data_IF_231087740292
#
_entry.id   IF_231087740292
#
_cell.length_a   1.000
_cell.length_b   1.000
_cell.length_c   1.000
_cell.angle_alpha   90.00
_cell.angle_beta   90.00
_cell.angle_gamma   90.00
#
_symmetry.space_group_name_H-M   'P 1'
#
loop_
_entity.id
_entity.type
_entity.pdbx_description
1 polymer ?
#
# COMPACT_ATOMS: atom_id res chain seq x y z
N UNK A 1 -10.09 -31.50 20.03
CA UNK A 1 -9.74 -32.69 19.73
C UNK A 1 -11.03 -33.08 18.69
N UNK A 2 -10.71 -33.13 17.31
CA UNK A 2 -12.33 -33.64 16.52
C UNK A 2 -11.33 -35.00 16.08
N UNK A 3 -12.51 -35.61 15.26
CA UNK A 3 -12.20 -36.63 14.14
C UNK A 3 -12.20 -36.17 12.82
N UNK A 4 -10.62 -36.94 12.33
CA UNK A 4 -10.83 -36.10 10.64
C UNK A 4 -11.36 -37.47 10.01
N UNK A 5 -12.22 -37.60 9.45
CA UNK A 5 -12.57 -38.80 8.37
C UNK A 5 -11.40 -38.55 7.03
N UNK A 6 -11.81 -40.11 6.52
CA UNK A 6 -10.85 -40.36 5.26
C UNK A 6 -11.27 -40.07 4.06
N UNK A 7 -12.74 -39.67 3.90
CA UNK A 7 -13.32 -38.85 2.86
C UNK A 7 -13.09 -36.96 2.89
N UNK A 8 -12.60 -36.54 4.40
CA UNK A 8 -12.22 -34.91 4.94
C UNK A 8 -10.90 -34.87 4.27
N UNK A 9 -10.07 -36.23 4.57
CA UNK A 9 -8.67 -35.98 4.00
C UNK A 9 -8.55 -36.38 2.36
N UNK A 10 -9.57 -36.97 1.54
CA UNK A 10 -9.50 -37.03 0.47
C UNK A 10 -10.10 -35.80 -0.63
N UNK A 11 -10.84 -35.14 0.43
CA UNK A 11 -11.33 -33.47 -0.28
C UNK A 11 -11.13 -32.78 1.05
N UNK A 12 -10.09 -31.68 0.88
CA UNK A 12 -10.15 -30.66 1.49
C UNK A 12 -10.73 -30.06 1.17
N UNK A 13 -11.67 -29.09 2.18
CA UNK A 13 -12.18 -27.85 1.66
C UNK A 13 -11.27 -27.01 1.88
N UNK A 14 -11.02 -26.09 0.47
CA UNK A 14 -10.15 -24.91 0.08
C UNK A 14 -10.58 -23.96 0.83
N UNK A 15 -9.93 -22.74 1.44
CA UNK A 15 -10.47 -21.85 1.92
C UNK A 15 -10.52 -20.39 1.02
N UNK A 16 -12.15 -20.27 1.06
CA UNK A 16 -12.48 -19.31 0.04
C UNK A 16 -11.56 -17.50 0.74
N UNK A 17 -11.29 -17.02 -0.54
CA UNK A 17 -10.45 -16.01 -0.58
C UNK A 17 -10.71 -15.04 -1.65
N UNK A 18 -10.96 -13.60 -0.62
CA UNK A 18 -11.27 -12.31 -1.54
C UNK A 18 -9.69 -11.63 -1.53
N UNK A 19 -9.33 -11.53 -2.97
CA UNK A 19 -7.62 -10.70 -2.88
C UNK A 19 -8.12 -9.33 -2.93
N UNK A 20 -7.83 -8.34 -2.17
CA UNK A 20 -7.86 -6.73 -2.43
C UNK A 20 -6.62 -6.24 -2.40
N UNK A 21 -6.05 -5.53 -3.29
CA UNK A 21 -4.63 -4.47 -3.30
C UNK A 21 -3.67 -5.22 -3.79
N UNK A 22 -4.23 -6.13 -4.28
CA UNK A 22 -2.75 -6.82 -4.96
C UNK A 22 -3.60 -8.44 -5.92
N UNK A 23 -2.68 -8.39 -7.26
CA UNK A 23 -2.62 -9.71 -7.73
C UNK A 23 -1.39 -10.17 -7.97
N UNK A 24 -0.19 -9.82 -7.67
CA UNK A 24 0.65 -11.07 -7.71
C UNK A 24 0.90 -12.13 -6.20
N UNK A 25 1.47 -13.18 -6.63
CA UNK A 25 1.75 -14.29 -5.80
C UNK A 25 2.96 -14.03 -4.75
N UNK A 26 3.83 -12.79 -4.69
CA UNK A 26 4.54 -12.55 -3.69
C UNK A 26 4.41 -11.19 -2.64
N UNK A 27 3.22 -11.06 -2.79
CA UNK A 27 2.19 -10.03 -1.95
C UNK A 27 1.30 -10.79 -1.28
N UNK A 28 1.01 -12.08 -2.01
CA UNK A 28 0.00 -12.73 -1.01
C UNK A 28 0.43 -13.25 0.16
N UNK A 29 -0.71 -13.94 0.74
CA UNK A 29 -0.51 -14.98 2.36
C UNK A 29 0.11 -16.14 1.98
N UNK A 30 1.32 -16.44 2.63
CA UNK A 30 1.51 -18.15 2.37
C UNK A 30 0.12 -19.42 2.25
N UNK A 31 0.75 -19.96 1.25
CA UNK A 31 -0.25 -21.10 1.14
C UNK A 31 -1.51 -20.42 0.64
N UNK A 32 -1.58 -19.53 -0.25
CA UNK A 32 -2.86 -19.33 -1.40
C UNK A 32 -2.56 -19.84 -2.14
N UNK A 33 -1.88 -20.66 -2.71
CA UNK A 33 -2.12 -21.87 -3.93
C UNK A 33 -2.94 -22.76 -3.45
N UNK A 34 -3.06 -22.97 -2.04
CA UNK A 34 -3.89 -23.88 -1.54
C UNK A 34 -5.47 -23.68 -1.38
N UNK A 35 -5.75 -21.98 -1.33
CA UNK A 35 -6.57 -21.56 -1.46
C UNK A 35 -7.79 -21.55 -2.30
N UNK A 36 -9.29 -21.45 -2.14
CA UNK A 36 -9.91 -20.81 -3.49
C UNK A 36 -10.13 -19.14 -3.84
N UNK A 37 -9.30 -18.71 -4.54
CA UNK A 37 -9.67 -17.25 -4.92
C UNK A 37 -10.96 -17.45 -5.45
N UNK A 38 -11.62 -16.45 -4.48
CA UNK A 38 -13.37 -15.64 -5.18
C UNK A 38 -13.25 -14.94 -6.10
N UNK A 39 -12.75 -13.71 -5.66
CA UNK A 39 -12.60 -12.39 -6.04
C UNK A 39 -11.31 -11.73 -6.07
N UNK A 40 -10.70 -10.89 -6.92
CA UNK A 40 -9.58 -10.10 -6.72
C UNK A 40 -10.06 -8.64 -7.28
N UNK A 41 -10.00 -7.79 -6.70
CA UNK A 41 -10.17 -6.78 -6.81
C UNK A 41 -8.56 -5.49 -6.44
N UNK A 42 -8.79 -4.55 -7.53
CA UNK A 42 -7.04 -4.31 -7.39
C UNK A 42 -7.40 -2.99 -8.60
N UNK A 43 -6.15 -2.18 -8.37
CA UNK A 43 -5.45 -1.35 -8.96
C UNK A 43 -3.86 -1.33 -10.10
N UNK A 44 -3.38 -1.94 -9.15
CA UNK A 44 -2.00 -2.25 -9.57
C UNK A 44 -1.89 -2.60 -11.12
N UNK A 45 -0.76 -3.06 -11.74
CA UNK A 45 -0.50 -3.73 -12.73
C UNK A 45 -1.05 -5.37 -12.60
N UNK A 46 -1.49 -6.05 -13.75
CA UNK A 46 -1.51 -7.46 -13.77
C UNK A 46 -0.59 -8.50 -13.15
N UNK A 47 -0.43 -8.67 -12.61
CA UNK A 47 0.91 -10.09 -11.76
C UNK A 47 0.64 -11.37 -12.71
N UNK A 48 1.34 -11.85 -11.74
CA UNK A 48 1.42 -13.47 -12.06
C UNK A 48 0.47 -14.25 -10.92
N UNK A 49 -0.53 -13.87 -10.42
CA UNK A 49 -1.06 -14.75 -9.52
C UNK A 49 -2.22 -15.62 -10.57
N UNK A 50 -2.13 -16.91 -10.35
CA UNK A 50 -2.90 -18.21 -10.74
C UNK A 50 -4.03 -18.87 -10.66
N UNK A 51 -5.06 -18.61 -11.18
CA UNK A 51 -6.50 -19.18 -9.98
C UNK A 51 -6.89 -20.35 -10.50
N UNK A 52 -6.85 -21.29 -10.25
CA UNK A 52 -7.85 -22.80 -10.16
C UNK A 52 -8.64 -22.95 -11.11
N UNK A 53 -9.77 -21.60 -10.90
CA UNK A 53 -11.72 -21.66 -11.67
C UNK A 53 -11.50 -20.25 -12.39
N UNK A 54 -12.68 -20.12 -12.62
CA UNK A 54 -12.95 -18.64 -13.35
C UNK A 54 -13.10 -18.02 -11.55
N UNK A 55 -12.94 -16.42 -11.96
CA UNK A 55 -12.70 -15.82 -10.81
C UNK A 55 -13.46 -14.34 -11.23
N UNK A 56 -14.22 -13.58 -10.26
CA UNK A 56 -14.43 -12.06 -10.78
C UNK A 56 -13.16 -11.41 -10.53
N UNK A 57 -12.66 -10.94 -11.82
CA UNK A 57 -11.57 -9.93 -11.69
C UNK A 57 -11.75 -8.54 -12.08
N UNK A 58 -11.67 -7.38 -10.75
CA UNK A 58 -12.32 -6.19 -11.27
C UNK A 58 -10.97 -5.37 -11.13
N UNK A 59 -10.36 -4.91 -11.72
CA UNK A 59 -9.12 -4.42 -11.90
C UNK A 59 -9.05 -2.83 -12.41
N UNK A 60 -8.90 -1.84 -11.93
CA UNK A 60 -8.89 -0.13 -12.74
C UNK A 60 -7.92 0.48 -12.79
N UNK A 61 -7.56 1.32 -13.76
CA UNK A 61 -6.24 2.14 -13.05
C UNK A 61 -6.28 3.45 -12.85
N UNK A 62 -6.61 3.15 -11.71
CA UNK A 62 -7.05 4.34 -10.17
C UNK A 62 -6.01 4.80 -9.24
N UNK A 63 -5.64 5.90 -8.66
CA UNK A 63 -4.50 5.84 -7.92
C UNK A 63 -5.33 5.23 -6.35
N UNK A 64 -5.86 4.02 -6.11
CA UNK A 64 -6.17 3.45 -5.00
C UNK A 64 -7.46 2.35 -5.21
N UNK A 65 -7.61 1.38 -4.78
CA UNK A 65 -7.92 -0.02 -4.63
C UNK A 65 -9.62 0.53 -3.75
N UNK A 66 -9.43 1.29 -3.06
CA UNK A 66 -10.70 2.19 -2.15
C UNK A 66 -11.54 2.73 -2.89
N UNK A 67 -11.28 3.67 -4.24
CA UNK A 67 -11.94 4.21 -5.37
C UNK A 67 -12.74 2.86 -5.85
N UNK A 68 -12.22 1.83 -6.01
CA UNK A 68 -13.26 0.38 -6.97
C UNK A 68 -14.17 0.51 -5.68
N UNK A 69 -13.69 -0.17 -4.28
CA UNK A 69 -15.09 -0.59 -3.35
C UNK A 69 -15.99 0.73 -3.43
N UNK A 70 -15.27 1.90 -3.17
CA UNK A 70 -16.79 2.77 -2.99
C UNK A 70 -17.13 2.44 -4.70
N UNK A 71 -16.64 2.54 -5.63
CA UNK A 71 -17.69 2.16 -6.84
C UNK A 71 -18.74 1.02 -6.38
N UNK A 72 -17.98 0.48 -6.02
CA UNK A 72 -18.87 -1.05 -5.90
C UNK A 72 -19.94 -0.90 -5.12
N UNK A 73 -19.90 0.10 -3.92
CA UNK A 73 -21.08 0.71 -2.80
C UNK A 73 -21.43 1.12 -3.89
N UNK A 74 -21.72 2.16 -4.41
CA UNK A 74 -23.05 2.82 -5.73
C UNK A 74 -23.41 1.49 -6.28
N UNK A 75 -22.44 1.09 -7.11
CA UNK A 75 -23.26 -0.10 -8.23
C UNK A 75 -24.65 -0.50 -7.24
N UNK A 76 -24.09 -0.67 -6.37
CA UNK A 76 -25.15 -1.63 -5.10
C UNK A 76 -25.77 -0.64 -4.63
N UNK A 77 -26.24 0.56 -4.68
CA UNK A 77 -27.10 1.36 -4.18
C UNK A 77 -26.71 1.09 -2.60
N UNK A 78 -25.46 0.87 -1.69
CA UNK A 78 -25.58 1.10 -0.50
C UNK A 78 -24.71 2.23 -0.35
N UNK A 79 -24.93 3.06 0.93
CA UNK A 79 -24.20 3.83 1.85
C UNK A 79 -22.74 2.99 2.83
N UNK A 80 -21.75 3.85 2.48
CA UNK A 80 -21.01 3.02 3.58
C UNK A 80 -21.30 3.65 5.10
N UNK A 81 -20.85 2.93 5.83
CA UNK A 81 -20.92 3.60 7.40
C UNK A 81 -20.48 4.84 7.73
N UNK A 82 -20.00 5.53 8.44
CA UNK A 82 -19.35 6.84 8.60
C UNK A 82 -17.96 5.87 8.59
N UNK A 83 -17.62 4.82 9.64
CA UNK A 83 -16.44 4.38 10.24
C UNK A 83 -15.87 4.14 8.87
N UNK A 84 -16.62 3.41 7.75
CA UNK A 84 -16.16 2.66 6.77
C UNK A 84 -15.96 3.51 5.75
N UNK A 85 -16.53 4.83 5.41
CA UNK A 85 -16.09 5.81 4.70
C UNK A 85 -14.84 6.59 5.10
N UNK A 86 -14.55 6.61 6.23
CA UNK A 86 -13.26 7.49 7.37
C UNK A 86 -12.28 6.29 6.76
N UNK A 87 -12.19 5.47 6.56
CA UNK A 87 -11.44 4.41 6.20
C UNK A 87 -10.99 4.29 4.60
N UNK A 88 -11.92 4.29 4.07
CA UNK A 88 -12.02 4.18 2.39
C UNK A 88 -11.40 5.49 2.43
N UNK A 89 -11.76 6.76 2.63
CA UNK A 89 -10.82 8.33 2.44
C UNK A 89 -9.50 8.24 2.66
N UNK A 90 -9.60 7.41 4.12
CA UNK A 90 -7.88 7.33 4.62
C UNK A 90 -7.13 6.48 3.52
N UNK A 91 -7.37 5.28 3.36
CA UNK A 91 -6.94 4.46 2.06
C UNK A 91 -6.54 5.39 0.73
N UNK A 92 -7.12 5.94 0.27
CA UNK A 92 -7.23 7.43 -1.13
C UNK A 92 -6.17 8.04 -0.50
N UNK A 93 -6.25 8.82 0.16
CA UNK A 93 -5.76 10.08 0.72
C UNK A 93 -4.18 8.98 0.77
N UNK A 94 -3.83 7.79 1.55
CA UNK A 94 -2.59 7.79 1.79
C UNK A 94 -1.95 7.43 0.16
N UNK A 95 -2.37 6.70 -0.68
CA UNK A 95 -2.05 5.93 -1.93
C UNK A 95 -1.88 7.23 -2.88
N UNK A 96 -2.77 8.14 -2.57
CA UNK A 96 -2.43 9.53 -3.56
C UNK A 96 -1.57 10.40 -3.06
N UNK A 97 -1.07 10.38 -1.91
CA UNK A 97 -0.87 11.13 -1.27
C UNK A 97 -1.00 12.39 -1.03
N UNK A 98 -2.30 12.26 -0.78
CA UNK A 98 -3.41 13.72 -0.56
C UNK A 98 -3.45 14.06 -2.28
N UNK A 99 -3.44 13.65 -2.59
CA UNK A 99 -3.57 13.46 -4.47
C UNK A 99 -2.27 14.34 -5.43
N UNK A 100 -1.17 14.07 -4.56
CA UNK A 100 0.13 14.58 -5.42
C UNK A 100 0.42 13.50 -6.14
N UNK A 101 0.02 11.98 -6.27
CA UNK A 101 0.58 10.37 -6.79
C UNK A 101 0.60 11.27 -8.11
N UNK A 102 1.06 10.77 -9.32
CA UNK A 102 1.10 10.75 -10.61
C UNK A 102 0.29 9.51 -11.00
N UNK A 103 -0.22 8.86 -10.06
CA UNK A 103 -1.10 7.95 -10.47
C UNK A 103 -2.63 8.21 -9.93
N UNK A 104 -2.48 9.34 -9.32
CA UNK A 104 -3.66 9.61 -8.53
C UNK A 104 -4.75 9.94 -10.34
N UNK A 105 -6.08 10.12 -9.64
CA UNK A 105 -7.55 10.20 -11.01
C UNK A 105 -8.37 11.14 -10.57
N UNK A 106 -8.56 12.01 -11.57
CA UNK A 106 -9.68 12.79 -11.02
C UNK A 106 -10.64 11.91 -10.14
N UNK A 107 -11.22 10.37 -10.51
CA UNK A 107 -11.94 9.64 -9.46
C UNK A 107 -11.64 9.93 -8.26
N UNK A 108 -10.13 9.53 -8.22
CA UNK A 108 -9.54 9.36 -6.89
C UNK A 108 -10.30 10.58 -5.71
N UNK A 109 -9.52 11.84 -6.54
CA UNK A 109 -10.28 13.09 -5.72
C UNK A 109 -11.97 13.26 -5.25
N UNK A 110 -12.52 13.11 -5.96
CA UNK A 110 -13.70 13.67 -6.55
C UNK A 110 -14.40 12.19 -5.39
N UNK A 111 -14.02 10.62 -5.58
CA UNK A 111 -14.63 9.60 -4.36
C UNK A 111 -13.71 10.08 -3.02
N UNK A 112 -12.69 10.57 -2.78
CA UNK A 112 -12.44 11.01 -1.48
C UNK A 112 -13.17 11.84 -0.66
N UNK A 113 -13.66 12.74 -1.70
CA UNK A 113 -14.48 13.81 -0.98
C UNK A 113 -15.50 13.64 -0.96
N UNK A 114 -16.15 12.69 -1.47
CA UNK A 114 -18.13 12.19 -1.05
C UNK A 114 -17.65 11.21 0.24
N UNK A 115 -16.62 10.52 0.32
CA UNK A 115 -15.99 9.36 1.62
C UNK A 115 -16.03 10.64 2.74
N UNK A 116 -15.17 11.53 2.71
CA UNK A 116 -14.91 12.60 3.52
C UNK A 116 -16.62 13.53 4.24
N UNK A 117 -17.27 13.72 3.35
CA UNK A 117 -18.19 14.51 3.41
C UNK A 117 -19.61 13.11 4.66
N UNK A 118 -19.32 12.10 4.38
CA UNK A 118 -20.44 10.59 4.64
C UNK A 118 -19.49 10.70 6.21
N UNK A 119 -17.99 10.79 6.15
CA UNK A 119 -17.16 10.48 8.08
C UNK A 119 -17.59 11.72 8.14
N UNK A 120 -17.85 12.77 7.61
CA UNK A 120 -17.83 14.09 8.62
C UNK A 120 -16.16 14.29 9.17
N UNK A 121 -15.51 14.65 7.98
CA UNK A 121 -14.10 14.39 8.12
C UNK A 121 -13.37 15.88 7.47
N UNK A 122 -12.69 16.71 7.81
CA UNK A 122 -12.09 17.52 6.82
C UNK A 122 -10.81 17.08 6.48
N UNK A 123 -10.52 16.62 5.19
CA UNK A 123 -9.57 16.11 4.18
C UNK A 123 -7.31 16.73 4.58
N UNK A 124 -7.75 17.37 4.67
CA UNK A 124 -6.63 18.31 4.93
C UNK A 124 -6.51 18.37 6.33
N UNK A 125 -6.73 18.25 7.33
CA UNK A 125 -6.27 18.46 8.40
C UNK A 125 -6.30 16.80 8.87
N UNK A 126 -7.29 16.39 8.75
CA UNK A 126 -6.77 14.63 8.26
C UNK A 126 -5.56 13.86 8.17
N UNK A 127 -5.34 14.43 6.74
CA UNK A 127 -4.49 13.95 6.54
C UNK A 127 -3.34 14.47 6.70
N UNK A 128 -2.94 15.50 7.30
CA UNK A 128 -1.85 16.19 8.53
C UNK A 128 -1.33 15.31 9.58
N UNK A 129 -2.87 15.00 10.11
CA UNK A 129 -2.58 14.42 11.33
C UNK A 129 -2.28 12.55 11.14
N UNK A 130 -2.91 11.65 9.62
CA UNK A 130 -2.50 10.68 9.27
C UNK A 130 -1.14 10.55 9.08
N UNK A 131 -0.20 11.35 8.35
CA UNK A 131 0.95 11.28 7.56
C UNK A 131 1.90 11.45 8.93
N UNK A 132 1.50 12.51 9.54
CA UNK A 132 2.56 12.75 11.02
C UNK A 132 2.46 11.38 11.96
N UNK A 133 1.63 10.70 12.10
CA UNK A 133 1.07 9.35 13.10
C UNK A 133 1.61 8.47 12.36
N UNK A 134 1.87 8.44 10.69
CA UNK A 134 2.62 7.28 10.39
C UNK A 134 4.40 7.66 10.15
N UNK A 135 4.67 8.88 10.61
CA UNK A 135 6.14 9.14 9.94
C UNK A 135 6.55 9.06 11.59
N UNK A 136 6.06 9.05 12.80
CA UNK A 136 6.81 8.62 13.85
C UNK A 136 8.10 8.14 14.27
N UNK A 137 9.15 8.67 13.01
CA UNK A 137 10.62 8.53 12.86
C UNK A 137 11.08 8.61 14.10
N UNK A 138 10.92 9.98 14.92
CA UNK A 138 11.82 10.50 15.82
C UNK A 138 12.17 8.84 16.60
N UNK A 139 11.50 7.90 16.76
CA UNK A 139 11.36 6.64 17.81
C UNK A 139 12.24 5.85 17.07
N UNK A 140 11.88 5.80 15.63
CA UNK A 140 12.99 4.50 15.24
C UNK A 140 14.57 4.86 14.73
N UNK A 141 14.57 3.45 14.59
CA UNK A 141 16.41 3.16 14.60
C UNK A 141 16.72 3.55 12.61
N UNK A 142 17.52 3.70 12.26
CA UNK A 142 18.41 4.27 11.09
C UNK A 142 17.72 2.92 10.47
N UNK A 143 17.89 1.48 10.34
CA UNK A 143 17.46 0.27 10.15
C UNK A 143 16.14 0.37 10.14
N UNK A 144 15.61 0.93 10.74
CA UNK A 144 13.58 0.67 11.05
C UNK A 144 13.56 1.73 9.93
N UNK A 145 14.14 3.05 9.75
CA UNK A 145 13.89 4.47 8.87
C UNK A 145 13.71 3.68 7.74
N UNK A 146 15.57 2.74 6.82
CA UNK A 146 16.19 2.59 5.49
C UNK A 146 15.03 1.61 4.97
N UNK A 147 14.77 0.49 6.10
CA UNK A 147 13.61 -0.48 5.00
C UNK A 147 12.30 -0.53 5.82
N UNK A 148 11.76 0.88 6.10
CA UNK A 148 10.13 0.55 5.93
C UNK A 148 9.73 1.01 4.45
N UNK A 149 9.81 1.16 3.52
CA UNK A 149 9.70 1.38 2.38
C UNK A 149 10.90 1.10 1.54
N UNK A 150 11.27 -0.05 1.26
CA UNK A 150 12.61 -0.39 0.41
C UNK A 150 12.27 -1.45 -0.68
N UNK A 151 12.58 -1.33 -1.52
CA UNK A 151 12.83 -1.96 -2.78
C UNK A 151 13.96 -2.33 -3.64
N UNK A 152 14.25 -3.65 -3.87
CA UNK A 152 15.29 -3.78 -4.97
C UNK A 152 14.63 -3.78 -6.27
N UNK A 153 15.63 -3.48 -7.00
CA UNK A 153 16.18 -3.63 -8.46
C UNK A 153 16.98 -4.08 -8.96
N UNK A 154 17.00 -5.00 -9.71
CA UNK A 154 18.19 -5.58 -10.77
C UNK A 154 18.13 -5.23 -12.28
N UNK A 155 18.82 -4.75 -12.68
CA UNK A 155 19.48 -4.17 -14.27
C UNK A 155 20.69 -4.88 -14.86
N UNK A 156 20.48 -5.28 -15.51
CA UNK A 156 21.80 -5.75 -15.71
C UNK A 156 22.30 -6.53 -14.87
N UNK A 157 23.81 -6.57 -14.44
CA UNK A 157 24.26 -7.40 -13.53
C UNK A 157 24.30 -6.56 -12.05
N UNK A 158 23.72 -5.25 -12.44
CA UNK A 158 23.40 -4.32 -10.96
C UNK A 158 22.41 -4.60 -10.25
N UNK A 159 22.86 -4.36 -9.28
CA UNK A 159 21.44 -4.60 -7.83
C UNK A 159 21.52 -3.36 -7.37
N UNK A 160 20.30 -2.60 -7.24
CA UNK A 160 20.49 -1.42 -6.12
C UNK A 160 19.05 -1.40 -5.18
N UNK A 161 19.13 -0.47 -4.32
CA UNK A 161 18.09 -1.02 -2.57
C UNK A 161 17.55 0.46 -3.47
N UNK A 162 16.03 1.04 -2.91
CA UNK A 162 15.94 2.47 -2.97
C UNK A 162 14.75 2.63 -1.73
N UNK A 163 15.46 3.06 -0.60
CA UNK A 163 14.33 3.19 0.19
C UNK A 163 13.62 5.30 0.13
N UNK A 164 12.28 4.87 0.45
CA UNK A 164 11.41 6.40 0.21
C UNK A 164 10.75 6.27 1.73
N UNK A 165 10.93 7.58 2.46
CA UNK A 165 10.30 8.60 3.46
C UNK A 165 9.63 9.57 2.62
N UNK A 166 8.25 9.86 2.74
CA UNK A 166 6.81 10.94 2.92
C UNK A 166 7.00 11.11 3.82
N UNK A 167 7.19 13.31 4.19
CA UNK A 167 6.74 13.98 5.07
C UNK A 167 6.09 14.96 4.67
N UNK A 168 5.23 15.52 5.43
CA UNK A 168 4.47 17.18 5.27
C UNK A 168 5.30 17.38 5.81
N UNK A 169 6.40 17.59 6.72
CA UNK A 169 7.19 18.07 7.23
C UNK A 169 8.75 18.67 6.64
N UNK A 170 9.27 19.92 6.32
CA UNK A 170 10.34 19.84 5.79
C UNK A 170 11.55 19.52 6.91
N UNK A 171 11.09 19.86 7.98
CA UNK A 171 12.32 19.94 9.62
C UNK A 171 12.19 18.34 10.07
N UNK A 172 11.42 18.08 9.36
CA UNK A 172 11.07 16.06 10.38
C UNK A 172 12.27 15.40 8.88
N UNK A 173 11.98 15.77 7.49
CA UNK A 173 12.60 15.59 6.38
C UNK A 173 14.27 15.64 6.80
N UNK A 174 14.61 17.13 7.54
CA UNK A 174 16.25 17.16 7.95
C UNK A 174 16.52 16.52 8.77
N UNK A 175 15.89 16.72 9.65
CA UNK A 175 16.25 15.54 10.86
C UNK A 175 16.51 13.89 10.21
N UNK A 176 15.80 13.50 9.44
CA UNK A 176 15.93 12.29 8.95
C UNK A 176 17.41 12.14 8.12
N UNK A 177 17.24 13.41 7.39
CA UNK A 177 18.69 13.44 6.48
C UNK A 177 19.87 13.66 7.09
N UNK A 178 19.47 13.84 8.30
CA UNK A 178 20.99 14.06 9.36
C UNK A 178 21.37 12.81 10.13
N UNK A 179 20.34 12.10 10.21
CA UNK A 179 20.63 10.59 10.88
C UNK A 179 20.40 9.40 10.04
N UNK A 180 20.07 9.53 8.79
CA UNK A 180 20.45 8.39 7.71
C UNK A 180 21.83 8.30 6.56
N UNK A 181 21.67 9.71 6.55
CA UNK A 181 22.93 9.81 5.53
C UNK A 181 24.19 9.16 5.89
N UNK A 182 24.40 9.71 7.10
CA UNK A 182 26.04 8.52 7.78
C UNK A 182 25.72 7.26 8.10
N UNK A 183 24.64 6.68 7.73
CA UNK A 183 24.59 5.20 7.81
C UNK A 183 24.38 4.66 6.83
N UNK A 184 24.17 5.32 5.77
CA UNK A 184 23.87 4.75 4.17
C UNK A 184 24.88 3.57 3.22
N UNK A 185 26.39 4.37 4.12
CA UNK A 185 27.43 2.86 3.48
C UNK A 185 27.42 1.47 4.60
N UNK A 186 27.02 1.87 5.84
CA UNK A 186 26.61 0.68 6.29
C UNK A 186 25.38 -0.57 6.08
N UNK A 187 24.58 0.13 5.77
CA UNK A 187 22.89 -0.17 4.95
C UNK A 187 24.02 -0.94 3.62
N UNK A 188 24.25 0.06 2.89
CA UNK A 188 25.05 -0.87 1.74
C UNK A 188 25.28 -2.06 1.80
N UNK A 189 26.48 -1.98 2.87
CA UNK A 189 27.54 -3.06 3.36
C UNK A 189 26.86 -4.03 3.75
N UNK A 190 25.27 -3.85 4.32
CA UNK A 190 24.59 -5.03 5.01
C UNK A 190 23.67 -5.65 4.14
N UNK A 191 23.44 -4.67 3.11
CA UNK A 191 22.40 -5.53 1.96
C UNK A 191 23.22 -5.83 1.06
N UNK A 192 24.07 -6.22 0.90
CA UNK A 192 25.13 -6.61 -0.46
C UNK A 192 25.04 -6.40 -1.63
N UNK A 193 24.36 -4.89 -1.44
CA UNK A 193 23.84 -4.44 -2.86
C UNK A 193 25.06 -3.17 -3.31
N UNK A 194 24.61 -3.70 -4.74
CA UNK A 194 26.01 -3.02 -5.25
C UNK A 194 25.88 -1.08 -5.12
N UNK A 195 24.16 -0.30 -5.12
CA UNK A 195 24.36 0.75 -4.52
C UNK A 195 22.55 1.10 -3.74
N UNK A 196 22.64 2.01 -3.22
CA UNK A 196 21.74 2.11 -2.02
C UNK A 196 21.54 3.64 -2.55
N UNK A 197 19.71 3.88 -2.69
CA UNK A 197 19.42 5.54 -2.39
C UNK A 197 18.55 5.87 -1.59
N UNK A 198 18.22 7.05 -1.44
CA UNK A 198 17.09 7.03 -0.22
C UNK A 198 15.93 8.16 -0.50
N UNK A 199 15.57 8.20 -0.91
CA UNK A 199 14.22 9.07 -1.33
C UNK A 199 13.93 10.02 0.08
N UNK A 200 13.86 11.42 -0.06
CA UNK A 200 13.31 12.06 1.25
C UNK A 200 11.82 13.04 0.35
N UNK A 201 11.04 12.47 0.62
CA UNK A 201 9.76 13.15 -0.40
C UNK A 201 9.08 14.08 0.33
N UNK A 202 8.85 15.31 0.49
CA UNK A 202 8.09 16.45 0.70
C UNK A 202 6.78 16.49 -0.11
N UNK A 203 5.57 16.06 0.86
CA UNK A 203 4.04 15.69 0.25
C UNK A 203 3.58 16.99 -0.35
N UNK A 204 4.14 18.33 0.56
CA UNK A 204 3.41 19.69 0.45
C UNK A 204 4.11 20.73 -0.66
N UNK A 205 5.75 20.67 -0.84
CA UNK A 205 6.24 21.27 -1.77
C UNK A 205 6.39 20.27 -2.70
N UNK A 206 5.84 19.36 -3.77
CA UNK A 206 5.91 18.66 -4.15
C UNK A 206 7.41 17.74 -4.69
N UNK A 207 8.08 18.12 -3.60
CA UNK A 207 9.93 18.06 -3.65
C UNK A 207 10.64 16.29 -3.52
N UNK A 208 11.52 15.80 -3.61
CA UNK A 208 12.61 15.19 -3.62
C UNK A 208 13.82 15.30 -3.47
N UNK A 209 14.47 14.74 -2.47
CA UNK A 209 15.59 14.69 -2.45
C UNK A 209 16.11 13.29 -2.16
N UNK A 210 17.21 13.26 -3.06
CA UNK A 210 17.84 11.70 -3.43
C UNK A 210 19.23 12.13 -2.89
#
# INVERSE_FOLDING_TARGET
TGFISRRRLLKPRRKQVVLVDHNEKTQAVDGIEEAEILEIIDHHRIGNLETMGPVYFRNQPLGCTATIIYQMYQENQITPSRETAGLLCAAIISDTLLFQSPTCTPMDEATARTLAQIAGINIDEFAKEMFKAGSNLANKSVSEICFQDFKEFHVNELTFGVGQINSMSSEELQEIREKVCPELPDVLKESGLDMVFFMLTNIVDQSTEL
#
